data_IF_344619062702
#
_entry.id   IF_344619062702
#
_cell.length_a   1.000
_cell.length_b   1.000
_cell.length_c   1.000
_cell.angle_alpha   90.00
_cell.angle_beta   90.00
_cell.angle_gamma   90.00
#
_symmetry.space_group_name_H-M   'P 1'
#
loop_
_entity.id
_entity.type
_entity.pdbx_description
1 polymer ?
#
# COMPACT_ATOMS: atom_id res chain seq x y z
N UNK A 1 7.91 -24.64 -16.86
CA UNK A 1 7.98 -23.60 -15.96
C UNK A 1 7.10 -22.53 -16.68
N UNK A 2 6.47 -21.87 -15.45
CA UNK A 2 5.41 -20.67 -15.78
C UNK A 2 6.65 -19.45 -16.17
N UNK A 3 6.20 -18.47 -17.00
CA UNK A 3 6.67 -17.09 -17.38
C UNK A 3 5.84 -15.92 -16.26
N UNK A 4 6.41 -15.10 -15.92
CA UNK A 4 5.67 -14.39 -14.70
C UNK A 4 6.04 -12.93 -15.01
N UNK A 5 5.13 -12.19 -15.73
CA UNK A 5 5.77 -10.69 -15.78
C UNK A 5 5.11 -9.96 -14.14
N UNK A 6 6.32 -8.86 -13.93
CA UNK A 6 6.16 -8.07 -12.92
C UNK A 6 6.41 -7.07 -13.44
N UNK A 7 5.08 -5.86 -13.28
CA UNK A 7 5.33 -4.74 -13.72
C UNK A 7 5.41 -3.46 -12.36
N UNK A 8 6.64 -2.72 -12.26
CA UNK A 8 6.79 -2.01 -10.74
C UNK A 8 8.36 -2.15 -10.22
N UNK A 9 8.70 -0.77 -9.90
CA UNK A 9 10.38 -1.52 -9.13
C UNK A 9 10.41 -0.91 -8.00
N UNK A 10 9.42 -0.59 -6.70
CA UNK A 10 9.58 -0.53 -5.67
C UNK A 10 10.03 -1.47 -4.73
N UNK A 11 10.37 -1.45 -3.36
CA UNK A 11 10.17 -2.54 -2.39
C UNK A 11 9.37 -3.49 -2.19
N UNK A 12 7.73 -3.11 -2.49
CA UNK A 12 6.70 -4.03 -2.62
C UNK A 12 6.80 -5.14 -3.81
N UNK A 13 7.65 -4.63 -4.60
CA UNK A 13 7.25 -4.99 -6.11
C UNK A 13 8.93 -5.92 -5.64
N UNK A 14 9.88 -5.68 -5.00
CA UNK A 14 11.12 -6.65 -4.37
C UNK A 14 10.34 -7.90 -3.48
N UNK A 15 9.13 -7.88 -2.97
CA UNK A 15 8.88 -8.51 -1.78
C UNK A 15 7.97 -9.67 -3.13
N UNK A 16 7.34 -8.98 -3.56
CA UNK A 16 6.41 -9.64 -5.02
C UNK A 16 7.57 -10.64 -5.55
N UNK A 17 8.54 -10.05 -6.06
CA UNK A 17 9.29 -11.23 -6.49
C UNK A 17 10.15 -12.21 -6.12
N UNK A 18 10.39 -11.68 -4.87
CA UNK A 18 10.84 -12.71 -3.98
C UNK A 18 9.75 -14.14 -3.75
N UNK A 19 8.50 -13.45 -3.89
CA UNK A 19 7.89 -14.69 -3.10
C UNK A 19 6.95 -15.37 -4.73
N UNK A 20 7.47 -14.62 -6.14
CA UNK A 20 7.28 -15.52 -6.93
C UNK A 20 8.54 -16.38 -6.75
N UNK A 21 9.46 -16.12 -7.18
CA UNK A 21 10.95 -16.91 -6.90
C UNK A 21 11.28 -17.54 -6.13
N UNK A 22 10.08 -17.91 -4.72
CA UNK A 22 10.16 -19.04 -3.93
C UNK A 22 9.44 -19.82 -4.17
N UNK A 23 8.56 -19.99 -5.88
CA UNK A 23 8.19 -21.00 -6.26
C UNK A 23 8.16 -22.44 -6.29
N UNK A 24 7.44 -23.14 -5.85
CA UNK A 24 8.04 -24.98 -5.89
C UNK A 24 7.56 -25.33 -7.84
N UNK A 25 6.89 -24.36 -8.41
CA UNK A 25 6.75 -24.38 -9.89
C UNK A 25 8.09 -24.11 -10.64
N UNK A 26 9.23 -23.56 -9.90
CA UNK A 26 9.88 -22.72 -10.69
C UNK A 26 10.19 -21.76 -11.87
N UNK A 27 8.94 -20.50 -11.55
CA UNK A 27 8.90 -19.48 -12.50
C UNK A 27 10.47 -19.07 -13.06
N UNK A 28 10.20 -18.21 -14.29
CA UNK A 28 10.97 -17.62 -15.04
C UNK A 28 9.98 -16.06 -14.72
N UNK A 29 11.16 -15.16 -13.93
CA UNK A 29 10.65 -13.86 -14.18
C UNK A 29 10.96 -12.98 -15.09
N UNK A 30 10.10 -11.74 -15.37
CA UNK A 30 10.40 -11.01 -15.96
C UNK A 30 9.77 -10.07 -15.50
N UNK A 31 10.96 -8.46 -15.31
CA UNK A 31 10.54 -7.06 -14.86
C UNK A 31 9.87 -6.13 -15.83
N UNK A 32 9.11 -5.69 -15.68
CA UNK A 32 9.18 -3.77 -16.22
C UNK A 32 9.01 -3.10 -14.91
N UNK A 33 9.91 -1.95 -15.09
CA UNK A 33 10.61 -1.17 -14.53
C UNK A 33 10.90 -0.08 -14.86
N UNK A 34 10.43 1.21 -14.15
CA UNK A 34 10.91 2.58 -14.81
C UNK A 34 12.15 2.96 -14.34
N UNK A 35 12.52 2.32 -12.86
CA UNK A 35 14.04 2.37 -12.90
C UNK A 35 14.67 1.37 -12.52
N UNK A 36 16.20 0.64 -12.36
CA UNK A 36 16.60 -0.12 -12.51
C UNK A 36 16.84 -0.91 -11.05
N UNK A 37 15.51 -1.27 -10.66
CA UNK A 37 15.81 -1.71 -8.95
C UNK A 37 16.93 -3.21 -8.79
N UNK A 38 17.71 -2.83 -7.84
CA UNK A 38 18.89 -4.02 -8.25
C UNK A 38 18.47 -5.15 -7.83
N UNK A 39 17.28 -5.48 -6.73
CA UNK A 39 16.82 -6.71 -6.25
C UNK A 39 16.16 -7.28 -6.84
N UNK A 40 14.87 -6.65 -7.82
CA UNK A 40 14.37 -7.37 -8.76
C UNK A 40 14.77 -8.43 -9.65
N UNK A 41 15.78 -6.79 -10.34
CA UNK A 41 16.77 -7.16 -11.25
C UNK A 41 17.40 -8.73 -11.86
N UNK A 42 17.97 -8.84 -10.02
CA UNK A 42 19.12 -9.78 -9.92
C UNK A 42 17.71 -11.27 -10.05
N UNK A 43 17.06 -11.53 -9.43
CA UNK A 43 15.56 -12.17 -9.63
C UNK A 43 15.25 -12.57 -10.56
N UNK A 44 14.96 -11.30 -11.65
CA UNK A 44 14.59 -11.86 -13.01
C UNK A 44 15.44 -12.61 -14.62
N UNK A 45 14.91 -13.04 -15.22
CA UNK A 45 15.22 -13.78 -16.29
C UNK A 45 15.58 -12.72 -17.33
N UNK A 46 14.98 -11.49 -17.57
CA UNK A 46 14.78 -10.43 -17.98
C UNK A 46 14.69 -9.09 -17.55
N UNK A 47 14.60 -7.95 -18.21
CA UNK A 47 13.92 -6.50 -17.68
C UNK A 47 14.04 -6.00 -18.50
N UNK A 48 13.10 -5.29 -18.49
CA UNK A 48 12.54 -4.30 -19.47
C UNK A 48 12.72 -2.98 -18.70
N UNK A 49 13.34 -1.93 -19.03
CA UNK A 49 13.54 -0.44 -18.05
C UNK A 49 12.96 0.25 -18.80
N UNK A 50 11.40 1.28 -18.78
CA UNK A 50 11.20 2.17 -19.33
C UNK A 50 9.70 2.36 -18.85
N UNK A 51 9.17 3.45 -19.35
CA UNK A 51 7.77 4.13 -19.14
C UNK A 51 7.04 3.02 -18.62
N UNK A 52 5.49 3.26 -17.73
CA UNK A 52 4.78 2.72 -17.54
C UNK A 52 3.76 2.90 -18.42
N UNK A 53 3.54 4.00 -18.97
CA UNK A 53 3.03 4.50 -20.05
C UNK A 53 3.17 4.04 -21.89
N UNK A 54 4.17 3.29 -22.16
CA UNK A 54 4.32 2.55 -22.84
C UNK A 54 3.89 1.25 -22.88
N UNK A 55 2.60 0.94 -22.84
CA UNK A 55 1.92 -0.01 -22.61
C UNK A 55 2.09 -1.43 -24.10
N UNK A 56 2.01 -0.84 -25.12
CA UNK A 56 2.92 -1.46 -26.38
C UNK A 56 4.16 -2.37 -26.22
N UNK A 57 5.08 -1.75 -25.83
CA UNK A 57 6.44 -2.22 -25.14
C UNK A 57 6.40 -3.07 -24.39
N UNK A 58 5.53 -2.93 -23.20
CA UNK A 58 5.61 -3.86 -22.23
C UNK A 58 4.40 -5.05 -22.49
N UNK A 59 3.70 -5.05 -23.39
CA UNK A 59 2.86 -6.30 -23.98
C UNK A 59 3.60 -7.11 -24.98
N UNK A 60 4.37 -5.79 -26.16
CA UNK A 60 5.40 -7.12 -26.65
C UNK A 60 6.39 -7.79 -25.59
N UNK A 61 7.05 -7.68 -24.56
CA UNK A 61 7.93 -7.68 -23.91
C UNK A 61 7.65 -8.94 -23.35
N UNK A 62 6.43 -8.96 -23.11
CA UNK A 62 5.22 -10.13 -22.08
C UNK A 62 5.40 -11.58 -23.20
N UNK A 63 4.60 -10.97 -24.65
CA UNK A 63 5.05 -11.84 -25.18
C UNK A 63 6.06 -12.51 -25.96
N UNK A 64 6.91 -11.74 -26.39
CA UNK A 64 7.98 -12.26 -26.50
C UNK A 64 8.85 -13.18 -25.69
N UNK A 65 8.56 -13.36 -24.19
CA UNK A 65 9.01 -13.93 -23.49
C UNK A 65 7.96 -14.87 -22.52
N UNK A 66 7.32 -15.40 -23.51
CA UNK A 66 6.17 -16.42 -23.38
C UNK A 66 5.41 -16.09 -21.77
N UNK A 67 4.80 -14.97 -21.21
CA UNK A 67 4.38 -14.66 -19.54
C UNK A 67 3.18 -15.18 -20.19
N UNK A 68 3.02 -16.19 -19.12
CA UNK A 68 1.71 -16.77 -18.52
C UNK A 68 0.60 -15.74 -17.86
N UNK A 69 1.26 -15.66 -16.84
CA UNK A 69 0.55 -13.79 -16.37
C UNK A 69 1.32 -12.77 -15.91
N UNK A 70 0.49 -11.92 -15.79
CA UNK A 70 0.91 -10.80 -14.91
C UNK A 70 0.83 -10.24 -14.15
N UNK A 71 1.59 -9.87 -13.29
CA UNK A 71 1.13 -9.05 -11.74
C UNK A 71 1.65 -7.65 -11.84
N UNK A 72 0.52 -6.83 -11.65
CA UNK A 72 0.98 -5.27 -11.23
C UNK A 72 0.50 -4.85 -9.93
N UNK A 73 2.24 -4.34 -9.69
CA UNK A 73 2.34 -3.68 -8.53
C UNK A 73 2.23 -2.58 -7.78
N UNK A 74 2.30 -1.40 -8.92
CA UNK A 74 1.65 -0.05 -8.08
C UNK A 74 0.97 0.78 -8.92
N UNK A 75 -0.06 2.06 -8.61
CA UNK A 75 -1.51 2.19 -9.37
C UNK A 75 -1.46 2.69 -10.75
N UNK A 76 0.05 3.52 -10.65
CA UNK A 76 -0.04 4.50 -12.00
C UNK A 76 -0.13 3.34 -13.32
N UNK A 77 0.17 2.01 -13.18
CA UNK A 77 -0.30 1.07 -14.61
C UNK A 77 -1.32 0.72 -14.98
N UNK A 78 -2.34 0.76 -13.54
CA UNK A 78 -3.58 -0.16 -13.48
C UNK A 78 -4.36 1.23 -13.99
N UNK A 79 -4.53 2.81 -13.11
CA UNK A 79 -4.44 3.60 -13.93
C UNK A 79 -4.70 4.01 -15.67
N UNK A 80 -3.48 3.78 -15.94
CA UNK A 80 -3.21 3.65 -17.20
C UNK A 80 -4.03 3.00 -18.45
N UNK A 81 -4.45 1.31 -17.40
CA UNK A 81 -5.32 0.52 -18.06
C UNK A 81 -4.36 -0.98 -18.64
N UNK A 82 -3.26 -1.20 -18.11
CA UNK A 82 -2.17 -1.64 -18.72
C UNK A 82 -2.91 -3.32 -18.52
N UNK A 83 -3.91 -3.39 -17.68
CA UNK A 83 -4.65 -4.92 -17.42
C UNK A 83 -5.69 -5.17 -18.33
N UNK A 84 -6.22 -3.99 -18.90
CA UNK A 84 -6.89 -4.28 -20.10
C UNK A 84 -6.12 -4.30 -21.24
N UNK A 85 -5.10 -3.64 -21.65
CA UNK A 85 -4.01 -3.95 -22.40
C UNK A 85 -3.62 -5.32 -22.87
N UNK A 86 -3.34 -6.09 -21.43
CA UNK A 86 -2.63 -7.15 -21.13
C UNK A 86 -4.11 -8.12 -21.46
N UNK A 87 -4.96 -8.10 -21.05
CA UNK A 87 -6.46 -8.99 -21.52
C UNK A 87 -6.34 -9.01 -22.58
N UNK A 88 -6.33 -8.41 -23.83
CA UNK A 88 -6.76 -7.98 -25.27
C UNK A 88 -5.84 -8.30 -25.82
N UNK A 89 -4.37 -8.74 -25.15
CA UNK A 89 -3.17 -9.26 -26.01
C UNK A 89 -3.56 -10.75 -25.36
N UNK A 90 -4.09 -11.47 -25.16
CA UNK A 90 -4.48 -12.69 -24.33
C UNK A 90 -3.55 -13.36 -22.98
N UNK A 91 -2.85 -12.14 -22.29
CA UNK A 91 -2.60 -12.12 -21.21
C UNK A 91 -3.17 -12.02 -19.65
N UNK A 92 -3.46 -13.03 -19.24
CA UNK A 92 -4.56 -12.51 -17.58
C UNK A 92 -3.40 -12.04 -17.07
N UNK A 93 -3.87 -10.96 -15.56
CA UNK A 93 -3.21 -10.19 -14.85
C UNK A 93 -3.78 -10.29 -13.07
N UNK A 94 -2.98 -10.40 -12.67
CA UNK A 94 -3.55 -9.83 -10.89
C UNK A 94 -3.03 -8.54 -10.86
N UNK A 95 -4.09 -7.79 -11.07
CA UNK A 95 -4.63 -6.11 -11.30
C UNK A 95 -5.51 -6.25 -11.34
N UNK A 96 -6.45 -5.34 -10.57
CA UNK A 96 -7.82 -5.02 -11.73
C UNK A 96 -8.13 -3.86 -13.07
N UNK A 97 -8.57 -4.66 -14.08
CA UNK A 97 -9.41 -3.35 -14.99
C UNK A 97 -8.90 -2.03 -14.54
N UNK A 98 -9.06 -0.71 -15.50
CA UNK A 98 -8.96 0.15 -15.09
C UNK A 98 -10.68 0.78 -14.71
N UNK A 99 -11.38 0.43 -15.10
CA UNK A 99 -12.70 0.65 -14.38
C UNK A 99 -13.11 0.06 -12.88
N UNK A 100 -12.15 -0.83 -12.26
CA UNK A 100 -12.30 -1.23 -11.28
C UNK A 100 -10.50 -0.72 -10.26
N UNK A 101 -9.85 -0.23 -11.05
CA UNK A 101 -9.18 0.46 -10.28
C UNK A 101 -9.59 2.09 -9.62
N UNK A 102 -10.35 2.22 -10.40
CA UNK A 102 -11.32 3.73 -9.54
C UNK A 102 -11.91 3.03 -8.18
N UNK A 103 -11.72 2.41 -7.66
CA UNK A 103 -11.41 1.73 -6.17
C UNK A 103 -10.24 2.64 -5.57
N UNK A 104 -9.45 3.12 -5.96
CA UNK A 104 -8.47 3.95 -5.44
C UNK A 104 -8.10 5.29 -6.36
N UNK A 105 -8.84 5.26 -7.18
CA UNK A 105 -8.15 6.15 -8.09
C UNK A 105 -9.46 7.42 -8.48
N UNK A 106 -10.25 7.27 -7.59
CA UNK A 106 -11.70 8.23 -7.72
C UNK A 106 -12.38 7.68 -5.93
N UNK A 107 -11.74 8.93 -5.24
CA UNK A 107 -12.25 8.76 -3.54
C UNK A 107 -14.14 8.74 -3.48
N UNK A 108 -14.66 9.61 -4.41
CA UNK A 108 -15.69 9.76 -4.71
C UNK A 108 -16.83 8.47 -4.52
N UNK A 109 -15.98 7.83 -6.05
CA UNK A 109 -16.53 6.42 -6.42
C UNK A 109 -16.43 5.45 -5.44
N UNK A 110 -15.16 5.01 -4.58
CA UNK A 110 -15.59 4.51 -3.46
C UNK A 110 -16.73 4.87 -2.44
N UNK A 111 -16.79 6.06 -2.00
CA UNK A 111 -17.68 6.17 -1.14
C UNK A 111 -19.27 5.88 -1.57
N UNK A 112 -19.78 6.91 -2.89
CA UNK A 112 -20.63 6.25 -3.55
C UNK A 112 -21.28 5.09 -3.33
N UNK A 113 -20.24 3.95 -4.18
CA UNK A 113 -20.28 2.15 -3.92
C UNK A 113 -20.86 2.16 -2.76
N UNK A 114 -20.20 2.39 -1.30
CA UNK A 114 -20.21 1.95 -0.03
C UNK A 114 -21.87 2.54 0.45
N UNK A 115 -21.69 3.68 -0.04
CA UNK A 115 -23.69 4.20 0.50
C UNK A 115 -24.19 3.43 -0.45
N UNK A 116 -24.38 2.96 -1.80
CA UNK A 116 -25.27 2.81 -2.44
C UNK A 116 -26.00 1.30 -2.46
N UNK A 117 -24.69 0.61 -2.02
CA UNK A 117 -24.71 -0.78 -1.38
C UNK A 117 -25.31 -1.23 -0.17
N UNK A 118 -25.05 0.58 0.72
CA UNK A 118 -25.51 0.46 2.19
C UNK A 118 -24.23 -0.92 2.91
N UNK A 119 -23.02 -0.96 2.68
CA UNK A 119 -21.97 -1.37 3.21
C UNK A 119 -21.69 -0.90 4.61
N UNK A 120 -21.60 -1.41 5.47
CA UNK A 120 -21.16 -0.45 6.76
C UNK A 120 -19.67 0.02 6.90
N UNK A 121 -19.31 1.04 7.50
CA UNK A 121 -18.39 1.52 7.66
C UNK A 121 -17.87 2.78 7.14
N UNK A 122 -18.89 2.92 5.80
CA UNK A 122 -18.57 4.28 5.20
C UNK A 122 -18.73 5.95 6.54
N UNK A 123 -17.89 6.75 6.33
CA UNK A 123 -17.39 7.99 7.02
C UNK A 123 -18.88 9.00 6.52
N UNK A 124 -19.19 9.48 7.07
CA UNK A 124 -19.69 10.56 6.95
C UNK A 124 -19.32 11.72 5.33
N UNK A 125 -19.84 11.42 4.52
CA UNK A 125 -19.03 12.56 3.46
C UNK A 125 -19.84 13.42 2.31
N UNK A 126 -19.83 14.16 1.82
CA UNK A 126 -20.57 14.55 0.49
C UNK A 126 -19.07 15.18 -0.51
N UNK A 127 -19.26 14.91 -1.56
CA UNK A 127 -18.56 15.03 -2.85
C UNK A 127 -18.97 16.16 -3.43
N UNK A 128 -18.03 17.40 -3.54
CA UNK A 128 -18.60 18.65 -4.88
C UNK A 128 -17.86 19.04 -5.94
N UNK A 129 -17.79 19.50 -6.68
CA UNK A 129 -17.80 19.48 -8.21
C UNK A 129 -17.46 21.06 -8.32
N UNK A 130 -18.57 21.80 -6.87
CA UNK A 130 -18.03 23.72 -7.01
C UNK A 130 -18.08 24.06 -5.39
N UNK A 131 -18.25 25.00 -5.49
CA UNK A 131 -17.89 25.67 -4.05
C UNK A 131 -19.49 25.73 -3.19
N UNK A 132 -20.53 25.54 -4.05
CA UNK A 132 -21.71 25.94 -4.00
C UNK A 132 -21.98 24.65 -2.37
N UNK A 133 -22.80 24.97 -1.29
CA UNK A 133 -23.32 23.93 -0.21
C UNK A 133 -21.79 23.46 0.56
N UNK A 134 -20.43 23.60 0.31
CA UNK A 134 -19.37 23.04 0.77
C UNK A 134 -19.58 23.81 2.53
N UNK A 135 -19.83 25.07 2.55
CA UNK A 135 -19.57 25.46 4.11
C UNK A 135 -20.41 25.28 4.76
N UNK A 136 -21.75 25.10 4.38
CA UNK A 136 -22.72 24.43 5.03
C UNK A 136 -22.80 22.94 5.74
N UNK A 137 -22.24 22.28 4.68
CA UNK A 137 -21.38 20.78 5.20
C UNK A 137 -20.73 20.48 5.81
N UNK A 138 -19.38 21.54 5.93
CA UNK A 138 -18.56 22.05 6.44
C UNK A 138 -19.11 22.11 8.21
N UNK A 139 -19.73 23.16 8.25
CA UNK A 139 -20.43 23.56 9.87
C UNK A 139 -21.45 22.38 10.20
N UNK A 140 -21.87 21.24 9.65
CA UNK A 140 -22.28 20.09 10.12
C UNK A 140 -21.72 18.90 10.76
N UNK A 141 -20.08 19.48 9.95
CA UNK A 141 -19.33 18.21 10.36
C UNK A 141 -18.20 18.95 11.94
N UNK A 142 -18.56 17.51 12.87
CA UNK A 142 -17.71 17.83 14.38
C UNK A 142 -16.20 18.07 13.78
N UNK A 143 -15.40 16.91 13.18
CA UNK A 143 -14.03 17.18 12.69
C UNK A 143 -14.03 16.94 11.50
N UNK A 144 -13.08 17.38 10.93
CA UNK A 144 -13.10 17.79 8.82
C UNK A 144 -11.84 16.93 8.60
N UNK A 145 -12.12 15.86 7.71
CA UNK A 145 -10.76 15.62 6.60
C UNK A 145 -11.44 16.10 4.43
N UNK A 146 -10.40 16.84 4.27
CA UNK A 146 -10.35 17.23 2.95
C UNK A 146 -9.80 16.43 2.05
N UNK A 147 -9.89 15.37 0.89
CA UNK A 147 -9.77 14.64 0.14
C UNK A 147 -9.58 15.28 -1.03
N UNK A 148 -8.96 15.53 -1.90
CA UNK A 148 -9.23 15.58 -3.98
C UNK A 148 -9.05 14.40 -4.31
N UNK A 149 -10.50 14.77 -5.18
CA UNK A 149 -10.60 13.40 -5.72
C UNK A 149 -9.61 12.85 -6.80
N UNK A 150 -8.77 12.11 -6.75
CA UNK A 150 -7.79 11.50 -7.38
C UNK A 150 -6.84 10.89 -6.92
N UNK A 151 -5.77 10.32 -7.70
CA UNK A 151 -4.42 9.77 -7.25
C UNK A 151 -3.46 11.01 -6.61
N UNK A 152 -3.30 11.14 -5.55
CA UNK A 152 -2.29 12.39 -5.14
C UNK A 152 -0.95 11.53 -4.08
N UNK A 153 -0.96 10.55 -4.39
CA UNK A 153 0.32 9.56 -3.77
C UNK A 153 0.00 10.00 -1.84
N UNK A 154 -1.21 10.31 -1.23
CA UNK A 154 -1.01 10.62 0.18
C UNK A 154 -1.11 11.60 0.61
N UNK A 155 -0.60 13.21 -0.32
CA UNK A 155 0.16 14.32 0.10
C UNK A 155 -0.72 15.14 -0.22
N UNK A 156 -2.29 14.43 -0.56
CA UNK A 156 -3.40 15.47 -0.73
C UNK A 156 -4.41 15.72 0.50
N UNK A 157 -4.45 14.87 1.16
CA UNK A 157 -5.41 14.70 2.50
C UNK A 157 -4.82 15.41 3.71
N UNK A 158 -6.20 16.63 3.51
CA UNK A 158 -5.80 17.14 4.62
C UNK A 158 -6.88 17.20 5.79
N UNK A 159 -6.01 16.75 7.28
CA UNK A 159 -7.04 16.78 8.60
C UNK A 159 -6.92 17.77 9.35
N UNK A 160 -8.31 18.44 9.61
CA UNK A 160 -8.30 19.18 10.82
C UNK A 160 -7.26 18.93 12.24
N UNK A 161 -7.30 19.85 12.72
CA UNK A 161 -6.35 19.82 14.21
C UNK A 161 -4.39 19.39 13.67
N UNK A 162 -4.30 19.02 12.34
CA UNK A 162 -3.33 18.36 11.82
C UNK A 162 -2.36 19.25 10.78
N UNK A 163 -3.42 19.93 9.30
CA UNK A 163 -3.58 20.33 8.37
C UNK A 163 -3.88 22.00 8.56
N UNK A 164 -4.77 21.94 9.30
CA UNK A 164 -5.81 23.13 9.26
C UNK A 164 -6.36 23.08 10.57
N UNK A 165 -6.64 24.31 11.13
CA UNK A 165 -7.61 24.38 12.53
C UNK A 165 -8.93 24.85 12.24
N UNK A 166 -9.31 25.48 11.32
CA UNK A 166 -10.94 26.37 11.42
C UNK A 166 -11.24 25.50 10.05
N UNK A 167 -12.93 26.13 10.58
CA UNK A 167 -13.56 25.25 8.98
C UNK A 167 -13.23 26.57 7.66
N UNK A 168 -12.65 27.59 8.35
CA UNK A 168 -12.52 28.66 6.91
C UNK A 168 -11.22 28.20 6.19
N UNK A 169 -10.48 27.74 7.12
CA UNK A 169 -9.00 27.20 5.98
C UNK A 169 -9.36 25.67 5.47
N UNK A 170 -10.26 25.26 6.23
CA UNK A 170 -10.79 23.53 5.48
C UNK A 170 -11.84 24.27 3.74
N UNK A 171 -12.10 25.58 4.00
CA UNK A 171 -13.02 25.75 2.94
C UNK A 171 -12.12 26.49 1.90
N UNK A 172 -11.24 27.21 2.27
CA UNK A 172 -10.02 27.50 1.47
C UNK A 172 -9.52 26.45 0.86
N UNK A 173 -8.59 25.59 1.42
CA UNK A 173 -8.17 24.45 0.50
C UNK A 173 -8.97 23.81 -0.16
N UNK A 174 -10.47 23.53 0.11
CA UNK A 174 -11.63 22.69 -0.81
C UNK A 174 -11.13 23.60 -2.19
N UNK A 175 -11.07 25.25 -1.97
CA UNK A 175 -11.18 25.98 -3.15
C UNK A 175 -9.85 25.59 -4.41
N UNK A 176 -8.66 25.56 -3.02
CA UNK A 176 -7.40 25.39 -4.13
C UNK A 176 -7.45 23.60 -4.65
N UNK A 177 -8.23 22.64 -4.09
CA UNK A 177 -8.42 21.58 -4.46
C UNK A 177 -8.80 21.35 -6.03
N UNK A 178 -10.48 22.53 -5.84
CA UNK A 178 -11.36 22.35 -7.00
C UNK A 178 -10.91 23.12 -8.28
N UNK A 179 -9.40 24.09 -8.10
CA UNK A 179 -8.74 24.13 -9.06
C UNK A 179 -7.56 23.47 -9.86
N UNK A 180 -7.38 22.30 -9.20
CA UNK A 180 -6.29 21.36 -9.58
C UNK A 180 -6.69 19.83 -9.89
N UNK A 181 -7.96 19.51 -9.30
CA UNK A 181 -9.03 18.30 -9.22
C UNK A 181 -10.32 18.78 -9.78
N UNK A 182 -10.99 17.56 -10.49
CA UNK A 182 -12.70 17.69 -10.81
C UNK A 182 -13.52 17.88 -9.76
N UNK A 183 -13.49 16.97 -8.97
CA UNK A 183 -14.02 17.40 -7.40
C UNK A 183 -13.18 17.25 -6.08
N UNK A 184 -14.07 17.25 -4.86
CA UNK A 184 -13.32 17.31 -3.52
C UNK A 184 -14.20 16.51 -2.79
N UNK A 185 -13.51 15.38 -2.09
CA UNK A 185 -14.31 14.54 -1.31
C UNK A 185 -14.10 15.17 0.44
N UNK A 186 -15.13 15.49 1.16
CA UNK A 186 -15.25 16.16 2.53
C UNK A 186 -15.66 14.84 3.54
N UNK A 187 -15.16 14.82 4.25
CA UNK A 187 -15.38 13.72 5.15
C UNK A 187 -15.46 14.02 6.62
N UNK A 188 -16.45 13.16 7.57
CA UNK A 188 -16.10 13.68 9.22
C UNK A 188 -14.59 12.88 9.27
N UNK A 189 -14.10 13.57 10.54
CA UNK A 189 -12.73 12.94 11.11
C UNK A 189 -13.03 12.08 11.43
N UNK A 190 -12.69 10.77 11.33
CA UNK A 190 -12.96 9.51 12.53
C UNK A 190 -11.57 9.85 13.86
N UNK A 191 -12.31 9.05 14.59
CA UNK A 191 -11.12 9.11 15.84
C UNK A 191 -10.94 7.48 16.27
N UNK A 192 -9.78 6.82 16.09
CA UNK A 192 -9.59 5.59 16.73
C UNK A 192 -7.96 5.07 15.88
N UNK A 193 -8.02 4.11 15.60
CA UNK A 193 -5.87 2.98 15.68
C UNK A 193 -6.41 2.84 14.05
N UNK A 194 -6.01 3.09 13.42
CA UNK A 194 -5.41 2.85 12.20
C UNK A 194 -5.21 1.21 11.80
N UNK A 195 -5.47 0.50 10.92
CA UNK A 195 -4.37 -0.48 10.70
C UNK A 195 -4.86 -0.83 8.48
N UNK A 196 -4.16 -1.61 8.57
CA UNK A 196 -4.65 -2.08 7.16
C UNK A 196 -4.86 -3.76 6.71
N UNK A 197 -5.98 -4.00 6.10
CA UNK A 197 -6.26 -5.54 5.68
C UNK A 197 -6.14 -5.51 4.20
N UNK A 198 -5.09 -6.04 3.30
CA UNK A 198 -5.23 -6.61 2.10
C UNK A 198 -5.80 -8.11 1.93
N UNK A 199 -6.71 -7.95 1.12
CA UNK A 199 -7.39 -9.21 0.71
C UNK A 199 -6.86 -9.42 -0.51
N UNK A 200 -6.50 -11.06 -0.92
CA UNK A 200 -6.66 -11.58 -2.71
C UNK A 200 -7.46 -11.62 -2.72
N UNK A 201 -8.31 -11.25 -3.98
CA UNK A 201 -9.63 -11.12 -4.68
C UNK A 201 -9.78 -11.77 -5.79
N UNK A 202 -10.36 -12.80 -6.38
CA UNK A 202 -10.43 -13.31 -7.78
C UNK A 202 -11.99 -12.12 -8.26
N UNK A 203 -12.53 -11.79 -7.36
CA UNK A 203 -13.95 -11.04 -7.46
C UNK A 203 -14.94 -11.96 -6.94
N UNK A 204 -14.79 -12.96 -6.42
CA UNK A 204 -15.83 -13.96 -6.15
C UNK A 204 -15.69 -14.06 -4.22
N UNK A 205 -14.52 -14.84 -4.43
CA UNK A 205 -13.56 -15.01 -3.10
C UNK A 205 -12.75 -13.44 -2.75
N UNK A 206 -12.88 -13.78 -1.30
CA UNK A 206 -11.66 -12.48 -0.95
C UNK A 206 -11.28 -13.50 0.49
N UNK A 207 -9.96 -13.24 0.46
CA UNK A 207 -9.25 -13.72 1.17
C UNK A 207 -8.48 -12.83 2.07
N UNK A 208 -8.36 -12.66 3.27
CA UNK A 208 -7.89 -11.79 4.13
C UNK A 208 -6.09 -12.57 4.47
N UNK A 209 -5.38 -11.28 4.71
CA UNK A 209 -3.80 -11.57 4.85
C UNK A 209 -3.94 -11.04 6.25
N UNK A 210 -2.66 -11.44 6.55
CA UNK A 210 -2.67 -10.58 8.33
C UNK A 210 -2.63 -9.43 8.22
N UNK A 211 -3.34 -9.21 9.06
CA UNK A 211 -3.55 -6.72 9.05
C UNK A 211 -1.92 -6.29 9.64
N UNK A 212 -1.89 -4.88 9.14
CA UNK A 212 -0.65 -4.53 9.42
C UNK A 212 -1.09 -2.84 9.62
N UNK A 213 -0.18 -2.74 11.12
CA UNK A 213 -0.45 -1.04 10.85
C UNK A 213 1.33 -0.34 9.90
N UNK A 214 0.63 0.51 9.46
CA UNK A 214 1.46 1.10 9.07
C UNK A 214 1.54 2.81 9.57
N UNK A 215 2.95 3.32 9.46
CA UNK A 215 3.47 4.70 10.07
C UNK A 215 3.32 5.50 9.20
N UNK A 216 2.82 6.32 8.31
CA UNK A 216 2.63 7.87 7.65
C UNK A 216 3.38 9.22 7.90
N UNK A 217 3.72 9.24 9.14
CA UNK A 217 4.59 10.31 9.73
C UNK A 217 5.79 10.10 10.05
N UNK A 218 6.37 11.48 9.49
CA UNK A 218 8.38 11.35 8.71
C UNK A 218 9.00 11.16 10.28
N UNK A 219 8.89 11.77 11.44
CA UNK A 219 8.99 11.13 12.39
C UNK A 219 8.34 10.59 13.74
N UNK A 220 9.32 10.39 14.90
CA UNK A 220 9.52 9.75 16.13
C UNK A 220 8.12 10.55 16.91
N UNK A 221 7.32 9.37 17.56
CA UNK A 221 5.71 10.11 18.05
C UNK A 221 4.77 10.14 17.18
N UNK A 222 4.74 9.81 15.88
CA UNK A 222 3.76 10.37 14.62
C UNK A 222 4.02 11.43 14.32
N UNK A 223 5.18 12.49 14.34
CA UNK A 223 5.06 14.28 14.30
C UNK A 223 5.90 13.95 12.43
N UNK A 224 5.44 15.56 12.32
CA UNK A 224 5.86 15.84 10.80
C UNK A 224 5.16 15.56 9.75
N UNK A 225 5.35 15.57 8.45
CA UNK A 225 4.87 15.50 7.53
C UNK A 225 4.16 14.05 7.07
N UNK A 226 3.08 13.39 6.60
CA UNK A 226 2.82 12.45 5.76
C UNK A 226 3.73 11.94 5.01
N UNK A 227 3.98 10.84 5.13
CA UNK A 227 4.71 10.02 3.53
C UNK A 227 4.41 8.75 3.13
N UNK A 228 4.93 8.71 2.44
CA UNK A 228 4.56 6.52 2.30
C UNK A 228 4.16 5.88 3.02
N UNK A 229 4.90 5.70 4.15
CA UNK A 229 4.65 5.06 5.25
C UNK A 229 6.65 5.07 5.27
N UNK A 230 6.87 5.01 6.42
CA UNK A 230 8.20 5.00 7.40
C UNK A 230 8.06 3.70 8.06
N UNK A 231 7.54 3.14 7.94
CA UNK A 231 7.60 1.32 8.32
C UNK A 231 6.58 0.74 9.18
N UNK A 232 6.04 -0.60 9.34
CA UNK A 232 4.97 -1.04 9.73
C UNK A 232 5.23 -2.24 10.27
N UNK A 233 4.21 -3.17 11.29
CA UNK A 233 4.55 -4.19 12.04
C UNK A 233 2.80 -4.88 11.87
N UNK A 234 3.28 -6.16 12.28
CA UNK A 234 2.04 -7.38 11.89
C UNK A 234 2.27 -8.63 13.09
N UNK A 235 1.26 -8.70 14.11
CA UNK A 235 1.86 -9.66 14.71
C UNK A 235 1.69 -11.39 14.45
N UNK A 236 2.08 -12.34 15.36
CA UNK A 236 2.30 -13.51 15.28
C UNK A 236 0.97 -14.30 14.91
N UNK A 237 -0.18 -14.03 15.59
CA UNK A 237 -1.45 -14.39 15.92
C UNK A 237 -2.15 -14.23 14.68
N UNK A 238 -2.28 -13.22 13.83
CA UNK A 238 -2.70 -12.33 12.28
C UNK A 238 -3.47 -11.50 12.61
N UNK A 239 -3.08 -10.86 13.98
CA UNK A 239 -4.00 -9.25 14.52
C UNK A 239 -2.85 -8.38 14.49
N UNK A 240 -3.28 -7.69 15.81
CA UNK A 240 -2.10 -6.29 16.02
C UNK A 240 -2.75 -6.08 17.52
N UNK A 241 -1.68 -5.60 18.58
CA UNK A 241 -1.68 -6.25 19.71
C UNK A 241 -2.76 -5.53 20.53
N UNK A 242 -3.53 -4.28 19.71
CA UNK A 242 -4.69 -3.43 20.28
C UNK A 242 -5.92 -3.40 19.53
N UNK A 243 -6.35 -4.42 18.67
CA UNK A 243 -7.03 -5.11 17.62
C UNK A 243 -7.91 -6.22 18.64
N UNK A 244 -9.02 -6.58 18.65
CA UNK A 244 -9.97 -8.17 18.40
C UNK A 244 -10.22 -8.48 17.65
N UNK A 245 -10.43 -9.93 18.00
CA UNK A 245 -10.90 -10.44 16.64
C UNK A 245 -11.76 -10.50 15.64
N UNK A 246 -12.51 -9.37 15.94
CA UNK A 246 -14.26 -9.49 15.12
C UNK A 246 -13.84 -8.04 14.22
N UNK A 247 -12.79 -7.51 14.70
CA UNK A 247 -12.38 -6.03 14.16
C UNK A 247 -11.82 -6.39 12.76
N UNK A 248 -10.72 -7.80 12.66
CA UNK A 248 -10.38 -8.34 11.65
C UNK A 248 -11.20 -8.87 10.30
N UNK A 249 -12.58 -9.81 11.28
CA UNK A 249 -13.84 -10.31 10.54
C UNK A 249 -14.58 -8.99 9.98
N UNK A 250 -14.74 -7.97 10.56
CA UNK A 250 -15.49 -6.79 9.94
C UNK A 250 -15.01 -6.12 9.18
N UNK A 251 -13.62 -6.08 8.46
CA UNK A 251 -12.87 -5.44 7.66
C UNK A 251 -12.79 -6.50 6.73
N UNK A 252 -12.94 -7.79 6.80
CA UNK A 252 -13.24 -8.72 5.17
C UNK A 252 -14.38 -8.52 5.14
N UNK A 253 -15.35 -8.42 6.08
CA UNK A 253 -16.80 -8.69 5.61
C UNK A 253 -17.16 -7.32 5.00
N UNK A 254 -16.34 -6.22 5.22
CA UNK A 254 -16.50 -5.03 4.50
C UNK A 254 -16.14 -4.91 3.11
N UNK A 255 -14.69 -5.85 2.59
CA UNK A 255 -14.30 -6.13 1.89
C UNK A 255 -14.77 -6.90 0.56
N UNK A 256 -15.07 -8.12 1.66
CA UNK A 256 -16.04 -9.13 0.38
C UNK A 256 -17.39 -7.93 -0.33
N UNK A 257 -18.30 -7.60 1.06
CA UNK A 257 -19.18 -6.63 0.11
C UNK A 257 -18.76 -5.60 -0.88
N UNK A 258 -17.38 -4.98 -1.00
CA UNK A 258 -17.15 -4.37 -1.97
C UNK A 258 -16.81 -4.58 -2.93
N UNK A 259 -16.26 -6.21 -2.81
CA UNK A 259 -16.17 -6.60 -4.45
C UNK A 259 -17.61 -7.36 -5.17
N UNK A 260 -18.31 -7.40 -4.30
CA UNK A 260 -19.86 -7.91 -4.74
C UNK A 260 -20.22 -6.64 -5.21
N UNK A 261 -20.50 -5.48 -4.86
CA UNK A 261 -20.77 -4.12 -4.88
C UNK A 261 -20.21 -3.87 -6.61
N UNK A 262 -18.88 -3.70 -6.87
CA UNK A 262 -17.76 -3.92 -7.98
C UNK A 262 -18.67 -4.51 -8.47
N UNK A 263 -19.14 -5.75 -8.41
CA UNK A 263 -19.38 -6.66 -9.60
C UNK A 263 -21.01 -6.19 -10.15
N UNK A 264 -21.44 -5.76 -9.47
CA UNK A 264 -23.21 -5.29 -9.34
C UNK A 264 -22.92 -4.01 -10.29
N UNK A 265 -22.22 -3.06 -9.95
CA UNK A 265 -22.06 -1.52 -10.40
C UNK A 265 -21.58 -1.86 -11.79
N UNK A 266 -20.77 -2.94 -12.55
CA UNK A 266 -19.48 -2.86 -13.35
C UNK A 266 -19.81 -4.17 -14.14
N UNK A 267 -20.20 -5.07 -14.10
CA UNK A 267 -20.40 -6.41 -14.63
C UNK A 267 -19.27 -6.91 -14.40
N UNK A 268 -17.94 -6.70 -14.05
CA UNK A 268 -16.38 -7.40 -14.03
C UNK A 268 -16.45 -7.73 -12.54
N UNK A 269 -15.59 -8.65 -12.20
CA UNK A 269 -14.98 -9.14 -11.09
C UNK A 269 -13.40 -9.18 -10.67
N UNK A 270 -13.56 -8.33 -9.84
CA UNK A 270 -12.41 -7.41 -9.19
C UNK A 270 -11.12 -8.62 -9.12
N UNK A 271 -10.46 -8.80 -10.22
CA UNK A 271 -9.52 -9.53 -9.83
C UNK A 271 -7.66 -8.91 -9.57
N UNK A 272 -7.41 -9.25 -8.20
CA UNK A 272 -6.42 -8.62 -7.72
C UNK A 272 -6.54 -8.17 -6.01
N UNK A 273 -5.47 -7.48 -5.62
CA UNK A 273 -5.30 -7.22 -4.40
C UNK A 273 -6.06 -5.67 -4.16
N UNK A 274 -6.83 -5.96 -3.12
CA UNK A 274 -7.93 -4.56 -2.57
C UNK A 274 -7.28 -4.45 -1.49
N UNK A 275 -6.40 -3.83 -1.27
CA UNK A 275 -6.26 -2.94 -0.38
C UNK A 275 -7.10 -2.39 0.72
N UNK A 276 -8.06 -2.46 2.22
CA UNK A 276 -8.66 -1.92 2.85
C UNK A 276 -7.88 -0.65 3.64
N UNK A 277 -7.68 0.33 4.32
CA UNK A 277 -7.42 0.94 4.73
C UNK A 277 -8.71 1.07 6.36
N UNK A 278 -8.24 1.04 7.09
CA UNK A 278 -9.47 0.93 8.53
C UNK A 278 -8.91 1.33 9.53
N UNK A 279 -9.60 2.12 10.25
CA UNK A 279 -9.96 2.66 11.72
C UNK A 279 -10.76 2.00 12.85
N UNK A 280 -10.54 1.38 13.38
CA UNK A 280 -11.15 1.27 14.54
C UNK A 280 -11.77 2.53 15.47
N UNK A 281 -13.00 2.70 15.85
CA UNK A 281 -13.79 3.47 16.27
C UNK A 281 -14.56 3.35 17.39
N UNK A 282 -15.14 3.74 18.19
CA UNK A 282 -15.69 3.80 19.31
C UNK A 282 -17.17 3.00 18.70
N UNK A 283 -17.73 3.62 17.87
CA UNK A 283 -18.46 2.74 16.53
C UNK A 283 -18.25 1.77 15.96
N UNK A 284 -16.37 1.12 16.08
CA UNK A 284 -16.58 -0.08 15.53
C UNK A 284 -15.49 -0.08 14.52
N UNK A 285 -15.05 -0.90 13.62
CA UNK A 285 -14.45 -0.23 12.21
C UNK A 285 -14.93 0.10 11.37
N UNK A 286 -14.37 1.44 11.00
CA UNK A 286 -14.93 2.35 9.59
C UNK A 286 -13.79 2.25 8.83
N UNK A 287 -14.53 2.86 7.33
CA UNK A 287 -13.07 2.71 5.94
C UNK A 287 -13.00 4.19 6.02
N UNK A 288 -11.10 4.05 5.46
CA UNK A 288 -10.59 5.09 5.26
C UNK A 288 -10.50 5.07 4.19
N UNK A 289 -9.85 4.36 3.04
CA UNK A 289 -9.91 4.32 2.02
C UNK A 289 -9.76 3.08 1.67
N UNK A 290 -9.80 3.06 -0.09
CA UNK A 290 -9.25 1.62 -0.37
C UNK A 290 -7.83 1.87 -1.61
N UNK A 291 -6.96 1.06 -1.82
CA UNK A 291 -5.86 0.74 -2.47
C UNK A 291 -6.13 -0.29 -3.47
N UNK A 292 -5.69 -0.73 -4.64
CA UNK A 292 -5.93 -1.28 -5.92
C UNK A 292 -5.08 -2.47 -6.15
N UNK A 293 -3.86 -2.42 -5.20
CA UNK A 293 -2.39 -3.02 -4.95
C UNK A 293 -2.17 -3.43 -3.53
N UNK A 294 -0.81 -3.89 -3.69
CA UNK A 294 -0.40 -4.37 -2.37
C UNK A 294 -0.32 -2.80 -1.27
N UNK A 295 0.04 -3.05 -0.56
CA UNK A 295 0.57 -1.62 0.30
C UNK A 295 1.81 -1.60 0.11
N UNK A 296 2.34 -0.61 0.57
CA UNK A 296 3.99 -0.40 0.50
C UNK A 296 4.40 0.45 1.69
N UNK A 297 4.65 0.02 2.93
CA UNK A 297 5.42 -1.15 3.75
C UNK A 297 4.84 -2.31 3.98
N UNK A 298 3.40 -2.70 3.71
CA UNK A 298 2.89 -3.70 4.47
C UNK A 298 3.10 -5.11 3.63
N UNK A 299 3.23 -5.42 2.02
CA UNK A 299 3.66 -6.48 1.57
C UNK A 299 5.04 -7.08 1.85
N UNK A 300 5.99 -5.65 2.54
CA UNK A 300 7.22 -6.73 3.05
C UNK A 300 6.76 -7.24 4.35
N UNK A 301 5.98 -7.04 4.95
CA UNK A 301 5.41 -7.50 6.51
C UNK A 301 4.77 -9.04 6.20
N UNK A 302 3.82 -9.10 4.74
CA UNK A 302 2.94 -10.31 4.61
C UNK A 302 3.16 -11.42 3.50
N UNK A 303 3.98 -10.99 2.73
CA UNK A 303 4.76 -11.80 1.90
C UNK A 303 5.44 -12.75 2.15
N UNK A 304 6.62 -12.68 3.11
CA UNK A 304 7.58 -13.30 3.16
C UNK A 304 6.98 -14.30 4.22
N UNK A 305 5.98 -13.89 4.95
CA UNK A 305 5.04 -14.93 5.91
C UNK A 305 4.30 -16.13 5.07
N UNK A 306 3.84 -15.53 3.65
CA UNK A 306 3.16 -16.31 2.92
C UNK A 306 3.20 -18.05 2.84
N UNK A 307 3.00 -19.08 2.85
CA UNK A 307 3.24 -20.12 3.44
C UNK A 307 2.29 -20.96 1.42
N UNK A 308 1.62 -20.46 1.68
CA UNK A 308 0.87 -20.97 0.08
C UNK A 308 1.38 -20.21 -1.09
N UNK A 309 2.03 -20.94 -1.87
CA UNK A 309 2.64 -21.07 -3.17
C UNK A 309 2.15 -19.75 -3.73
N UNK A 310 2.89 -18.73 -3.94
CA UNK A 310 2.28 -17.23 -4.59
C UNK A 310 1.88 -17.41 -5.97
N UNK A 311 2.66 -18.29 -6.52
CA UNK A 311 2.11 -18.68 -8.36
C UNK A 311 1.09 -19.41 -8.63
N UNK A 312 0.88 -19.78 -7.62
CA UNK A 312 -0.61 -20.91 -7.46
C UNK A 312 -2.15 -19.79 -7.00
N UNK A 313 -1.27 -18.88 -5.87
CA UNK A 313 -2.60 -17.76 -5.85
C UNK A 313 -2.82 -17.07 -6.79
N UNK A 314 -1.46 -16.78 -7.60
CA UNK A 314 -1.82 -15.59 -8.88
C UNK A 314 -2.82 -16.62 -9.83
N UNK A 315 -2.47 -18.00 -9.77
CA UNK A 315 -3.18 -18.24 -11.37
C UNK A 315 -4.43 -18.68 -10.05
N UNK A 316 -5.32 -19.12 -9.63
CA UNK A 316 -6.24 -18.81 -8.61
C UNK A 316 -7.28 -17.46 -8.58
N UNK A 317 -6.15 -16.56 -8.33
CA UNK A 317 -6.65 -15.07 -8.58
C UNK A 317 -7.48 -14.83 -10.26
N UNK A 318 -6.52 -15.44 -11.48
CA UNK A 318 -7.28 -14.90 -12.71
C UNK A 318 -7.95 -16.09 -13.43
N UNK A 319 -8.03 -17.37 -12.93
CA UNK A 319 -8.86 -17.96 -13.10
C UNK A 319 -10.25 -18.23 -12.56
N UNK A 320 -10.41 -17.43 -11.34
CA UNK A 320 -11.32 -17.17 -10.44
C UNK A 320 -11.74 -18.65 -9.92
N UNK A 321 -10.48 -19.14 -8.84
CA UNK A 321 -10.43 -20.49 -8.09
C UNK A 321 -10.48 -20.07 -6.76
N UNK A 322 -10.22 -19.31 -6.77
CA UNK A 322 -9.49 -18.95 -5.10
C UNK A 322 -10.15 -19.94 -3.80
N UNK A 323 -11.44 -20.09 -4.24
CA UNK A 323 -12.16 -20.74 -3.03
C UNK A 323 -12.16 -22.85 -2.69
N UNK A 324 -10.91 -22.47 -3.74
CA UNK A 324 -9.76 -23.66 -3.69
C UNK A 324 -8.55 -23.93 -3.53
N UNK A 325 -8.41 -22.65 -2.77
CA UNK A 325 -7.00 -22.98 -2.51
C UNK A 325 -6.87 -21.95 -1.28
N UNK A 326 -6.78 -22.42 -0.49
CA UNK A 326 -6.38 -22.19 1.01
C UNK A 326 -4.92 -21.13 1.29
N UNK A 327 -4.88 -20.01 1.25
CA UNK A 327 -4.03 -19.10 1.47
C UNK A 327 -3.65 -18.89 3.14
N UNK A 328 -2.52 -19.11 3.14
CA UNK A 328 -1.94 -19.53 4.65
C UNK A 328 -0.35 -18.79 4.83
N UNK A 329 -0.65 -18.32 5.98
CA UNK A 329 0.72 -17.60 6.27
C UNK A 329 1.22 -18.33 7.64
N UNK A 330 2.64 -18.46 7.89
CA UNK A 330 3.52 -18.49 8.96
C UNK A 330 2.73 -17.50 10.08
N UNK A 331 3.00 -18.07 11.31
CA UNK A 331 2.67 -17.78 12.63
C UNK A 331 3.48 -16.62 13.26
N UNK A 332 4.58 -15.52 12.61
CA UNK A 332 5.21 -15.03 12.72
C UNK A 332 5.02 -13.56 13.23
N UNK A 333 5.87 -12.88 14.12
CA UNK A 333 5.83 -11.01 14.21
C UNK A 333 6.65 -10.77 13.03
N UNK A 334 6.22 -9.50 12.49
CA UNK A 334 6.83 -8.72 11.33
C UNK A 334 7.20 -7.51 11.62
N UNK A 335 8.33 -6.81 11.63
CA UNK A 335 8.52 -5.21 11.77
C UNK A 335 9.37 -4.79 10.62
N UNK A 336 8.66 -3.97 10.03
CA UNK A 336 9.53 -3.24 8.74
C UNK A 336 9.79 -1.64 8.58
N UNK A 337 11.26 -1.49 8.66
CA UNK A 337 11.40 -0.41 9.07
C UNK A 337 12.01 0.82 7.80
N UNK A 338 11.84 1.45 6.79
CA UNK A 338 12.58 2.34 6.01
C UNK A 338 13.36 3.01 6.69
N UNK A 339 14.32 2.74 5.61
CA UNK A 339 15.56 3.88 5.08
C UNK A 339 15.61 4.11 4.32
N UNK A 340 15.91 5.92 4.68
CA UNK A 340 15.32 6.84 3.80
C UNK A 340 15.93 8.10 3.53
N UNK A 341 16.49 8.89 2.48
CA UNK A 341 16.93 10.04 2.74
C UNK A 341 17.19 11.23 3.78
N UNK A 342 17.91 11.50 4.18
CA UNK A 342 17.65 12.48 5.48
C UNK A 342 16.72 13.79 4.90
N UNK A 343 16.40 14.34 4.11
CA UNK A 343 15.64 15.42 3.35
C UNK A 343 14.02 14.78 2.72
N UNK A 344 14.05 13.46 2.87
CA UNK A 344 12.75 12.58 2.52
C UNK A 344 11.23 13.35 3.37
N UNK A 345 10.18 13.25 2.51
CA UNK A 345 9.11 13.91 3.32
C UNK A 345 9.40 15.53 3.48
N UNK A 346 10.74 15.90 2.87
CA UNK A 346 11.28 17.43 3.60
C UNK A 346 11.08 18.18 2.67
N UNK A 347 10.75 20.17 2.55
CA UNK A 347 11.10 20.61 1.76
C UNK A 347 11.83 20.95 1.10
N UNK A 348 11.83 21.40 -0.40
CA UNK A 348 13.33 21.06 -1.02
C UNK A 348 14.35 21.96 -1.31
N UNK A 349 14.43 22.84 -0.08
CA UNK A 349 15.41 23.80 0.03
C UNK A 349 16.00 23.28 1.12
N UNK A 350 15.45 22.26 1.55
CA UNK A 350 16.18 22.21 3.23
C UNK A 350 17.44 21.50 3.28
N UNK A 351 18.81 21.74 4.24
CA UNK A 351 20.15 21.39 4.42
C UNK A 351 20.02 19.92 3.74
N UNK A 352 19.86 19.40 4.04
CA UNK A 352 19.77 17.85 3.71
C UNK A 352 19.63 17.58 2.12
N UNK A 353 19.04 18.20 1.38
CA UNK A 353 18.20 18.39 0.20
C UNK A 353 19.22 17.30 -0.72
N UNK A 354 20.56 17.43 -0.72
CA UNK A 354 21.32 16.50 -1.49
C UNK A 354 21.22 15.15 -1.04
N UNK A 355 20.91 14.84 0.22
CA UNK A 355 20.91 13.54 0.55
C UNK A 355 19.67 12.70 -0.29
N UNK A 356 18.91 13.25 -0.76
CA UNK A 356 17.99 12.35 -2.09
C UNK A 356 18.79 12.09 -3.40
N UNK A 357 20.03 12.25 -3.71
CA UNK A 357 21.03 11.92 -4.81
C UNK A 357 21.98 11.40 -4.24
N UNK A 358 22.22 11.03 -3.19
CA UNK A 358 23.50 10.51 -2.52
C UNK A 358 23.79 9.36 -2.77
N UNK A 359 24.96 8.62 -3.16
CA UNK A 359 25.36 7.59 -2.57
C UNK A 359 25.36 6.60 -1.64
N UNK A 360 25.20 5.72 -1.60
CA UNK A 360 24.51 4.62 -0.18
C UNK A 360 26.08 3.34 -0.42
N UNK A 361 26.04 2.71 0.67
CA UNK A 361 26.77 1.45 0.52
C UNK A 361 25.48 0.48 1.41
N UNK A 362 25.89 -0.85 1.47
CA UNK A 362 24.58 -1.43 1.57
C UNK A 362 25.93 -2.79 2.06
N UNK A 363 25.56 -3.05 3.82
CA UNK A 363 26.44 -4.06 4.00
C UNK A 363 25.48 -5.29 4.22
N UNK A 364 26.10 -6.28 5.06
CA UNK A 364 25.08 -7.81 5.69
C UNK A 364 23.73 -7.34 6.40
N UNK A 365 23.04 -7.49 6.67
CA UNK A 365 22.09 -7.05 7.03
C UNK A 365 21.42 -8.38 7.91
N UNK A 366 22.27 -8.94 8.44
CA UNK A 366 22.44 -10.40 9.22
C UNK A 366 20.82 -11.56 9.03
N UNK A 367 20.02 -11.17 9.85
CA UNK A 367 18.83 -12.12 9.58
C UNK A 367 17.39 -11.12 9.41
N UNK A 368 18.04 -9.93 9.36
CA UNK A 368 17.03 -9.19 8.44
C UNK A 368 16.37 -9.61 6.85
N UNK A 369 15.30 -9.24 6.03
CA UNK A 369 15.32 -9.78 4.80
C UNK A 369 15.74 -7.50 4.23
N UNK A 370 16.18 -7.12 3.08
CA UNK A 370 16.61 -6.37 2.57
C UNK A 370 15.22 -5.88 1.12
N UNK A 371 14.89 -5.20 1.21
CA UNK A 371 13.82 -4.65 0.12
C UNK A 371 14.44 -3.66 -0.71
N UNK A 372 14.88 -3.53 -1.47
CA UNK A 372 15.08 -1.92 -2.58
C UNK A 372 13.99 -1.29 -3.08
N UNK A 373 14.00 -0.39 -2.37
CA UNK A 373 13.30 0.48 -3.11
C UNK A 373 13.54 1.32 -4.17
N UNK A 374 13.24 3.19 -3.73
CA UNK A 374 13.67 3.91 -4.73
C UNK A 374 15.14 4.14 -5.21
N UNK A 375 15.64 3.09 -5.65
CA UNK A 375 17.02 3.28 -5.66
C UNK A 375 17.44 3.07 -7.12
N UNK A 376 18.88 3.26 -7.70
CA UNK A 376 19.05 3.67 -8.51
C UNK A 376 20.78 2.90 -8.97
N UNK A 377 21.05 1.55 -9.24
CA UNK A 377 22.28 1.05 -9.63
C UNK A 377 23.03 1.68 -10.71
N UNK A 378 24.17 2.61 -10.33
CA UNK A 378 25.06 2.89 -11.10
C UNK A 378 26.11 2.08 -11.54
N UNK A 379 27.40 2.26 -12.55
CA UNK A 379 28.42 1.73 -12.75
C UNK A 379 29.67 1.84 -11.73
N UNK A 380 29.27 2.99 -10.72
CA UNK A 380 29.83 3.37 -9.66
C UNK A 380 29.46 3.24 -8.40
N UNK A 381 28.18 2.84 -8.12
CA UNK A 381 27.62 2.49 -7.12
C UNK A 381 26.16 2.19 -7.04
N UNK A 382 25.44 2.12 -6.00
CA UNK A 382 24.25 2.44 -5.49
C UNK A 382 23.78 4.05 -5.29
N UNK A 383 22.89 4.74 -5.74
CA UNK A 383 22.51 5.61 -5.19
C UNK A 383 21.04 5.82 -5.07
N UNK A 384 20.37 6.87 -3.73
CA UNK A 384 18.99 6.91 -3.07
C UNK A 384 18.42 8.09 -4.33
N UNK A 385 16.99 8.02 -4.36
CA UNK A 385 16.42 9.26 -5.29
C UNK A 385 15.73 9.81 -4.23
N UNK A 386 14.44 11.02 -4.28
CA UNK A 386 13.29 11.30 -3.92
C UNK A 386 12.59 10.29 -3.09
N UNK A 387 12.70 9.37 -3.15
CA UNK A 387 11.79 8.61 -2.16
C UNK A 387 12.53 7.48 -1.16
N UNK A 388 11.81 6.77 -0.50
CA UNK A 388 12.26 5.91 0.74
C UNK A 388 12.88 5.06 -0.35
N UNK A 389 14.66 4.71 0.44
CA UNK A 389 15.35 3.47 -0.29
C UNK A 389 15.82 2.65 -0.09
N UNK A 390 15.60 2.10 1.08
CA UNK A 390 15.77 0.37 1.20
C UNK A 390 14.19 -0.20 2.52
N UNK A 391 14.02 -1.01 2.29
CA UNK A 391 13.07 -1.65 3.60
C UNK A 391 13.62 -2.64 3.84
N UNK A 392 14.02 -2.85 5.77
CA UNK A 392 14.12 -3.69 6.51
C UNK A 392 13.17 -4.52 6.93
N UNK A 393 13.31 -5.75 7.05
CA UNK A 393 12.48 -6.58 7.80
C UNK A 393 12.58 -7.60 9.13
N UNK A 394 12.93 -7.33 10.26
CA UNK A 394 12.91 -8.48 11.04
C UNK A 394 11.96 -9.46 10.72
N UNK A 395 11.43 -10.83 11.39
CA UNK A 395 10.69 -11.87 11.09
C UNK A 395 11.22 -12.25 12.48
N UNK A 396 10.40 -12.83 13.33
CA UNK A 396 10.72 -13.33 14.67
C UNK A 396 8.99 -14.32 15.68
N UNK A 397 9.69 -15.02 16.27
CA UNK A 397 8.17 -15.47 17.54
C UNK A 397 7.27 -14.19 18.10
N UNK A 398 7.97 -12.91 18.10
CA UNK A 398 7.34 -11.91 18.56
C UNK A 398 8.00 -10.46 17.92
N UNK A 399 7.08 -9.70 18.23
CA UNK A 399 7.36 -8.30 17.99
C UNK A 399 8.58 -7.48 18.35
N UNK A 400 8.83 -7.78 19.41
CA UNK A 400 10.51 -7.64 20.33
C UNK A 400 11.03 -7.64 19.80
N UNK A 401 11.57 -8.84 18.98
CA UNK A 401 12.44 -9.96 18.63
C UNK A 401 12.22 -9.42 17.00
N UNK A 402 11.31 -9.06 16.50
CA UNK A 402 11.51 -9.02 14.73
C UNK A 402 11.92 -7.48 14.66
N UNK A 403 11.16 -6.38 16.00
CA UNK A 403 11.80 -4.82 16.13
C UNK A 403 13.58 -4.66 16.61
N UNK A 404 13.90 -5.85 16.92
CA UNK A 404 15.36 -5.80 17.09
C UNK A 404 16.30 -6.24 16.05
N UNK A 405 15.64 -7.33 15.26
CA UNK A 405 16.39 -7.80 14.04
C UNK A 405 16.18 -7.03 12.93
N UNK A 406 15.44 -6.11 12.54
CA UNK A 406 14.95 -4.74 11.93
C UNK A 406 15.59 -3.75 12.37
N UNK A 407 15.88 -3.41 13.18
CA UNK A 407 16.45 -2.23 14.01
C UNK A 407 18.51 -2.60 13.88
N UNK A 408 18.66 -3.72 13.87
CA UNK A 408 20.05 -3.94 14.30
C UNK A 408 20.73 -3.80 12.26
N UNK A 409 19.57 -4.12 11.87
CA UNK A 409 19.73 -4.41 9.97
C UNK A 409 20.27 -2.75 9.61
N UNK A 410 19.36 -1.64 10.35
CA UNK A 410 19.46 -0.02 9.90
C UNK A 410 21.15 0.49 10.06
N UNK A 411 21.96 -0.39 10.58
CA UNK A 411 23.48 0.09 10.51
C UNK A 411 24.27 -0.59 9.75
N UNK A 412 23.83 -1.52 8.93
CA UNK A 412 23.80 -1.90 7.67
C UNK A 412 24.18 -1.10 6.46
N UNK A 413 23.17 -0.02 6.23
CA UNK A 413 23.11 1.03 5.28
C UNK A 413 23.84 2.04 6.00
N UNK A 414 24.90 2.39 5.13
CA UNK A 414 25.79 3.95 5.36
C UNK A 414 25.38 4.70 4.29
N UNK A 415 25.55 5.98 4.68
CA UNK A 415 25.13 7.27 3.99
C UNK A 415 24.34 8.35 4.70
N UNK A 416 23.96 9.76 4.10
CA UNK A 416 22.80 10.17 4.84
C UNK A 416 21.59 9.64 4.66
N UNK A 417 21.60 8.99 5.32
CA UNK A 417 19.80 7.77 5.70
C UNK A 417 19.72 8.43 6.84
N UNK A 418 17.85 8.19 7.17
CA UNK A 418 17.34 8.48 8.39
C UNK A 418 16.44 7.08 8.45
N UNK A 419 16.07 6.76 9.37
CA UNK A 419 14.65 6.16 9.54
C UNK A 419 13.20 6.58 10.96
N UNK A 420 12.44 5.66 11.02
CA UNK A 420 12.03 5.97 12.79
C UNK A 420 11.91 4.82 13.48
N UNK A 421 13.28 5.11 14.53
CA UNK A 421 13.65 3.76 15.54
C UNK A 421 12.17 3.26 16.66
N UNK A 422 11.63 4.00 16.56
CA UNK A 422 10.02 3.72 17.10
C UNK A 422 9.13 2.73 16.71
N UNK A 423 9.24 2.62 15.68
CA UNK A 423 8.40 1.65 14.81
C UNK A 423 8.50 0.05 15.10
N UNK A 424 7.31 -0.17 15.75
CA UNK A 424 7.37 -1.94 16.04
C UNK A 424 8.17 -2.25 18.12
N UNK A 425 8.04 -0.89 18.61
CA UNK A 425 8.68 -0.80 19.61
C UNK A 425 7.64 -1.26 20.34
N UNK A 426 7.75 -1.78 22.13
CA UNK A 426 7.02 -1.86 22.90
C UNK A 426 6.20 -0.79 22.98
N UNK A 427 6.95 0.61 23.51
CA UNK A 427 6.66 1.87 23.92
C UNK A 427 5.26 2.81 23.13
N UNK A 428 5.84 2.21 21.60
CA UNK A 428 5.04 2.81 20.52
C UNK A 428 2.93 2.03 20.65
N UNK A 429 3.89 0.47 20.75
CA UNK A 429 2.61 -0.21 20.53
C UNK A 429 1.53 -0.06 21.70
N UNK A 430 2.92 0.46 23.29
CA UNK A 430 1.73 0.32 24.14
C UNK A 430 0.64 1.66 24.26
N UNK A 431 1.45 2.79 23.62
CA UNK A 431 0.04 4.07 23.44
C UNK A 431 -0.68 3.46 22.61
N UNK A 432 -0.89 2.86 21.38
CA UNK A 432 -2.16 2.38 20.76
C UNK A 432 -3.04 1.58 21.67
N UNK A 433 -2.39 0.83 22.07
CA UNK A 433 -3.20 -0.20 22.99
C UNK A 433 -4.24 1.05 24.24
N UNK A 434 -3.59 1.91 24.67
CA UNK A 434 -3.93 2.62 25.33
C UNK A 434 -4.87 4.05 24.88
N UNK A 435 -4.48 4.08 24.12
CA UNK A 435 -5.87 5.11 23.12
C UNK A 435 -6.83 4.22 22.64
N UNK A 436 -6.48 3.55 22.37
CA UNK A 436 -7.78 2.88 22.09
C UNK A 436 -8.58 2.00 22.74
N UNK A 437 -7.93 2.10 23.87
CA UNK A 437 -9.32 1.48 25.32
C UNK A 437 -9.52 2.62 25.48
N UNK A 438 -8.71 4.24 25.42
CA UNK A 438 -9.99 5.22 25.75
C UNK A 438 -10.77 5.79 24.94
N UNK A 439 -10.71 4.49 23.66
CA UNK A 439 -11.80 5.23 22.73
C UNK A 439 -13.15 4.15 23.01
N UNK A 440 -12.63 2.91 23.16
CA UNK A 440 -13.59 2.03 23.33
C UNK A 440 -14.50 1.85 24.72
N UNK A 441 -13.79 2.71 25.94
CA UNK A 441 -13.81 2.78 27.11
C UNK A 441 -14.11 1.66 27.84
#
# INVERSE_FOLDING_TARGET
MPGVLLVGNGAREHAIAEAIMRSSLNPKLFSCMKTNNPGIAALSSKSLVGPYEDLAAIMAFAKENGCEFAFIGPEDPLNLGIVDALLAAGIPAVGPKKKLARLETSKSFTRDLVRKYNIPGNPRYETFTSIDGIEAFLNELPGIVVKPDGLTGGKGVKVQGDHFQTKQEAFEYCKEVLQEHSAVVIEEKLEGEEFSLQCISDGRTVAATPPVQDHKRRFVDDKGPNTGGMGSYSDRDHSLPFMRPDDVQAGLAITQKVAEAIYKETGDYYKGIMYGGFIITRGGVRLVEYNARFGDPEAMNILPLLKTDFVEVCRAVVNGTLDRLPVEFEKKATVCKYIVPKAYGLPKDHPDAKSTSAKIDVGDVGSARLYYASVDRKADGLYMTTSRAIGVVGIAATLDEAEKIAESAISAVKGPVDHRPDIGTKALIQRRIDHLRKIRG
#
